data_IF_111009778498
#
_entry.id   IF_111009778498
#
_cell.length_a   1.000
_cell.length_b   1.000
_cell.length_c   1.000
_cell.angle_alpha   90.00
_cell.angle_beta   90.00
_cell.angle_gamma   90.00
#
_symmetry.space_group_name_H-M   'P 1'
#
loop_
_entity.id
_entity.type
_entity.pdbx_description
1 polymer ?
#
# COMPACT_ATOMS: atom_id res chain seq x y z
N UNK A 1 15.29 0.91 26.99
CA UNK A 1 14.85 -0.59 26.24
C UNK A 1 15.82 -1.04 25.27
N UNK A 2 16.06 -1.87 25.20
CA UNK A 2 16.90 -1.96 23.99
C UNK A 2 16.08 -2.88 23.07
N UNK A 3 16.02 -2.42 21.32
CA UNK A 3 15.05 -2.90 20.65
C UNK A 3 15.72 -3.78 19.74
N UNK A 4 14.96 -4.73 19.16
CA UNK A 4 15.93 -5.54 17.91
C UNK A 4 14.65 -4.88 16.99
N UNK A 5 15.07 -4.45 15.91
CA UNK A 5 14.35 -4.19 14.78
C UNK A 5 14.58 -4.61 13.12
N UNK A 6 13.70 -4.91 12.14
CA UNK A 6 14.24 -4.66 10.94
C UNK A 6 13.52 -3.88 9.94
N UNK A 7 14.12 -3.30 9.26
CA UNK A 7 13.55 -2.23 8.36
C UNK A 7 13.48 -2.88 6.51
N UNK A 8 12.18 -2.51 6.39
CA UNK A 8 11.45 -3.49 5.13
C UNK A 8 10.93 -2.21 4.27
N UNK A 9 11.11 -2.35 2.89
CA UNK A 9 10.34 -1.28 2.10
C UNK A 9 9.72 -2.30 1.13
N UNK A 10 8.66 -1.64 0.67
CA UNK A 10 7.52 -1.78 -0.38
C UNK A 10 7.28 -1.33 -0.88
N UNK A 11 7.78 -1.53 -2.51
CA UNK A 11 7.59 0.16 -3.74
C UNK A 11 8.02 1.74 -3.12
N UNK A 12 9.11 1.55 -2.67
CA UNK A 12 10.05 2.55 -2.06
C UNK A 12 9.07 3.44 -0.77
N UNK A 13 8.10 3.14 -0.15
CA UNK A 13 7.24 2.98 1.12
C UNK A 13 8.18 1.77 1.69
N UNK A 14 8.93 2.77 3.27
CA UNK A 14 9.75 2.03 4.75
C UNK A 14 8.92 2.08 5.68
N UNK A 15 9.69 1.14 6.41
CA UNK A 15 9.22 0.45 7.46
C UNK A 15 9.84 0.04 8.40
N UNK A 16 9.56 0.42 9.82
CA UNK A 16 10.32 -0.54 10.91
C UNK A 16 9.06 -1.53 11.48
N UNK A 17 9.52 -2.71 11.04
CA UNK A 17 8.67 -4.18 11.66
C UNK A 17 9.76 -4.98 12.71
N UNK A 18 8.52 -5.01 14.08
CA UNK A 18 8.85 -5.54 14.99
C UNK A 18 8.44 -6.82 15.23
N UNK A 19 9.16 -7.80 15.37
CA UNK A 19 8.44 -9.06 16.10
C UNK A 19 7.77 -9.15 17.71
N UNK A 20 6.55 -9.07 17.84
CA UNK A 20 5.94 -8.45 19.24
C UNK A 20 5.05 -9.85 19.10
N UNK A 21 5.81 -11.19 19.14
CA UNK A 21 4.95 -12.54 18.96
C UNK A 21 5.29 -13.07 20.90
N UNK A 22 5.86 -12.60 21.26
CA UNK A 22 6.00 -12.64 22.95
C UNK A 22 5.69 -11.35 23.88
N UNK A 23 4.71 -10.50 23.14
CA UNK A 23 4.22 -9.04 23.87
C UNK A 23 5.28 -8.22 24.69
N UNK A 24 6.64 -8.39 24.04
CA UNK A 24 7.66 -7.42 24.27
C UNK A 24 6.88 -6.12 24.28
N UNK A 25 6.67 -6.01 23.22
CA UNK A 25 6.51 -4.29 22.47
C UNK A 25 4.51 -3.71 22.80
N UNK A 26 3.76 -4.25 23.72
CA UNK A 26 2.43 -4.29 24.05
C UNK A 26 2.48 -2.77 24.31
N UNK A 27 3.47 -2.29 25.57
CA UNK A 27 3.21 -1.18 25.86
C UNK A 27 3.86 0.23 25.13
N UNK A 28 4.45 -0.37 23.74
CA UNK A 28 5.00 1.06 22.79
C UNK A 28 4.38 2.38 22.83
N UNK A 29 4.73 3.56 23.16
CA UNK A 29 4.03 4.77 23.29
C UNK A 29 3.85 5.27 21.36
N UNK A 30 2.98 6.29 21.17
CA UNK A 30 2.91 6.77 19.56
C UNK A 30 4.20 7.43 19.93
N UNK A 31 4.64 8.28 21.12
CA UNK A 31 6.00 8.77 20.88
C UNK A 31 7.31 8.40 20.69
N UNK A 32 7.24 7.26 20.96
CA UNK A 32 8.41 6.16 20.87
C UNK A 32 8.54 5.84 19.76
N UNK A 33 7.07 5.75 18.80
CA UNK A 33 6.88 5.51 17.73
C UNK A 33 7.40 6.51 16.31
N UNK A 34 7.11 7.87 16.89
CA UNK A 34 7.65 8.90 16.30
C UNK A 34 8.90 8.98 16.63
N UNK A 35 9.68 8.97 17.51
CA UNK A 35 11.22 9.16 17.93
C UNK A 35 11.85 7.92 16.73
N UNK A 36 11.44 6.75 17.11
CA UNK A 36 11.51 5.67 16.00
C UNK A 36 11.59 5.98 14.12
N UNK A 37 10.93 6.56 14.14
CA UNK A 37 10.26 7.19 12.63
C UNK A 37 11.21 7.94 12.15
N UNK A 38 11.40 8.95 13.33
CA UNK A 38 12.20 10.06 12.88
C UNK A 38 13.63 10.19 11.71
N UNK A 39 13.64 10.48 10.95
CA UNK A 39 14.84 9.98 9.77
C UNK A 39 16.04 10.84 10.07
N UNK A 40 16.64 11.67 11.34
CA UNK A 40 16.97 12.42 11.37
C UNK A 40 17.68 11.80 13.04
N UNK A 41 17.17 11.37 14.01
CA UNK A 41 17.21 10.80 15.03
C UNK A 41 16.91 9.58 15.46
N UNK A 42 16.06 8.81 14.88
CA UNK A 42 15.41 7.51 14.64
C UNK A 42 16.30 6.71 13.35
N UNK A 43 14.95 5.54 13.32
CA UNK A 43 15.72 4.55 12.54
C UNK A 43 15.82 5.29 11.15
N UNK A 44 13.74 6.08 11.31
CA UNK A 44 13.23 7.13 9.68
C UNK A 44 12.68 5.80 9.23
N UNK A 45 11.76 6.04 9.07
CA UNK A 45 10.48 5.22 8.39
C UNK A 45 8.75 6.39 8.26
N UNK A 46 8.61 5.64 7.21
CA UNK A 46 7.04 5.86 6.71
C UNK A 46 5.95 5.58 8.10
N UNK A 47 6.23 4.31 8.47
CA UNK A 47 5.46 4.13 9.72
C UNK A 47 6.43 2.73 10.43
N UNK A 48 5.85 2.46 11.49
CA UNK A 48 6.12 0.80 12.16
C UNK A 48 5.38 -0.07 12.40
N UNK A 49 5.24 -1.47 12.07
CA UNK A 49 4.10 -2.70 12.25
C UNK A 49 4.78 -3.34 13.52
N UNK A 50 3.92 -3.83 14.41
CA UNK A 50 3.95 -5.00 15.22
C UNK A 50 3.43 -6.33 14.31
N UNK A 51 4.29 -7.21 14.58
CA UNK A 51 3.64 -8.67 14.21
C UNK A 51 3.49 -9.50 15.55
N UNK A 52 2.08 -9.56 15.71
CA UNK A 52 1.87 -10.10 16.60
C UNK A 52 1.48 -11.49 16.55
N UNK A 53 0.82 -12.66 17.82
CA UNK A 53 0.47 -14.14 17.69
C UNK A 53 -1.34 -13.42 17.72
N UNK A 54 -2.28 -14.46 16.96
CA UNK A 54 -3.13 -14.15 17.12
C UNK A 54 -4.37 -15.31 16.73
N UNK A 55 -4.56 -16.19 17.46
CA UNK A 55 -5.61 -17.03 17.74
C UNK A 55 -6.57 -17.14 16.51
N UNK A 56 -6.71 -18.61 15.64
CA UNK A 56 -7.35 -18.39 14.53
C UNK A 56 -6.71 -17.94 13.42
N UNK A 57 -5.88 -16.77 13.25
CA UNK A 57 -4.86 -16.61 12.05
C UNK A 57 -3.37 -16.71 12.12
N UNK A 58 -2.98 -16.20 11.05
CA UNK A 58 -1.84 -16.95 10.78
C UNK A 58 -0.43 -15.87 11.68
N UNK A 59 -1.09 -14.51 11.77
CA UNK A 59 -0.86 -13.29 12.67
C UNK A 59 -1.48 -12.22 12.49
N UNK A 60 -1.08 -11.34 13.81
CA UNK A 60 -2.05 -10.26 13.80
C UNK A 60 -1.04 -8.85 13.43
N UNK A 61 -0.93 -7.53 12.92
CA UNK A 61 -0.58 -6.77 12.17
C UNK A 61 -1.28 -5.36 13.04
N UNK A 62 -0.13 -5.19 13.60
CA UNK A 62 -0.96 -4.05 14.15
C UNK A 62 -0.09 -2.50 13.59
N UNK A 63 -0.53 -1.36 12.81
CA UNK A 63 0.43 -0.66 12.04
C UNK A 63 0.43 1.13 12.88
N UNK A 64 1.69 1.56 13.09
CA UNK A 64 1.57 3.16 13.18
C UNK A 64 1.90 3.94 12.20
N UNK A 65 1.12 5.16 11.94
CA UNK A 65 1.94 5.69 10.95
C UNK A 65 3.66 7.04 11.83
N UNK A 66 4.30 7.19 10.90
CA UNK A 66 5.33 8.01 11.43
C UNK A 66 4.78 9.33 12.47
N UNK A 67 3.92 9.87 13.04
CA UNK A 67 3.93 10.14 13.43
C UNK A 67 2.76 9.89 14.81
N UNK A 68 3.30 8.56 14.78
CA UNK A 68 2.86 7.55 15.93
C UNK A 68 1.13 7.17 16.34
N UNK A 69 0.48 7.53 15.65
CA UNK A 69 -0.87 7.25 15.62
C UNK A 69 -1.26 6.09 14.82
N UNK A 70 -1.93 5.17 15.62
CA UNK A 70 -2.19 4.24 14.75
C UNK A 70 -2.79 4.49 13.63
N UNK A 71 -2.51 3.32 12.07
CA UNK A 71 -3.50 3.63 10.97
C UNK A 71 -3.90 1.91 10.92
N UNK A 72 -4.54 2.08 9.61
CA UNK A 72 -5.06 1.24 8.97
C UNK A 72 -4.57 0.40 8.19
N UNK A 73 -4.36 -0.78 7.58
CA UNK A 73 -3.14 -1.47 6.85
C UNK A 73 -3.50 -0.52 5.08
N UNK A 74 -2.27 -0.70 5.23
CA UNK A 74 -1.56 0.13 3.61
C UNK A 74 -1.08 -1.15 2.73
N UNK A 75 -1.45 -1.18 1.58
CA UNK A 75 -0.77 -1.92 0.75
C UNK A 75 0.62 -2.82 0.18
N UNK A 76 1.14 -1.52 0.56
CA UNK A 76 2.89 -1.81 0.74
C UNK A 76 3.33 -2.00 1.97
N UNK A 77 2.61 -2.04 3.33
CA UNK A 77 3.04 -2.44 4.58
C UNK A 77 2.42 -3.75 4.81
N UNK A 78 1.36 -4.19 3.71
CA UNK A 78 0.64 -5.58 4.00
C UNK A 78 1.48 -6.67 3.52
N UNK A 79 2.06 -5.98 2.04
CA UNK A 79 3.47 -7.12 1.93
C UNK A 79 4.31 -7.25 2.29
N UNK A 80 5.00 -6.26 2.93
CA UNK A 80 6.11 -6.35 4.17
C UNK A 80 6.37 -6.71 5.01
N UNK A 81 4.80 -6.86 5.90
CA UNK A 81 4.52 -7.90 6.97
C UNK A 81 4.26 -9.23 6.87
N UNK A 82 3.53 -9.58 5.72
CA UNK A 82 3.72 -10.99 5.11
C UNK A 82 5.07 -11.68 4.69
N UNK A 83 6.11 -11.12 3.87
CA UNK A 83 7.53 -11.31 3.54
C UNK A 83 8.03 -11.22 4.96
N UNK A 84 7.96 -10.80 5.95
CA UNK A 84 8.55 -10.77 7.13
C UNK A 84 8.23 -11.82 8.25
N UNK A 85 7.26 -12.18 7.84
CA UNK A 85 5.76 -13.37 8.72
C UNK A 85 6.69 -13.99 8.66
N UNK A 86 7.08 -14.96 7.05
CA UNK A 86 7.67 -15.65 6.00
C UNK A 86 9.30 -15.87 6.89
N UNK A 87 9.84 -14.81 6.81
CA UNK A 87 11.31 -14.55 7.03
C UNK A 87 11.37 -15.07 8.69
N UNK A 88 10.67 -14.84 9.66
CA UNK A 88 10.68 -15.26 11.16
C UNK A 88 9.79 -16.70 11.09
N UNK A 89 9.56 -17.29 10.14
CA UNK A 89 9.36 -18.77 10.13
C UNK A 89 8.01 -19.41 10.07
N UNK A 90 7.20 -18.38 9.90
CA UNK A 90 5.83 -18.75 9.01
C UNK A 90 5.27 -18.86 7.92
N UNK A 91 6.52 -19.92 7.42
CA UNK A 91 6.41 -20.20 5.56
C UNK A 91 5.14 -20.89 5.60
N UNK A 92 4.36 -20.21 4.91
CA UNK A 92 2.94 -20.27 4.04
C UNK A 92 2.96 -19.98 2.49
N UNK A 93 2.37 -20.80 1.91
CA UNK A 93 2.15 -19.98 0.52
C UNK A 93 0.94 -18.97 0.56
N UNK A 94 -0.17 -19.61 1.55
CA UNK A 94 -1.27 -18.41 1.87
C UNK A 94 -1.20 -17.85 3.01
N UNK A 95 -1.56 -16.82 3.50
CA UNK A 95 -2.07 -15.72 4.46
C UNK A 95 -3.32 -15.44 5.04
N UNK A 96 -3.90 -15.51 6.22
CA UNK A 96 -4.89 -14.86 6.82
C UNK A 96 -4.59 -14.31 7.40
N UNK A 97 -4.76 -12.65 7.61
CA UNK A 97 -3.54 -12.46 9.36
C UNK A 97 -5.04 -10.95 8.78
N UNK A 98 -4.99 -10.73 10.87
CA UNK A 98 -5.62 -9.41 10.99
C UNK A 98 -4.79 -8.05 11.46
N UNK A 99 -5.61 -7.02 10.89
CA UNK A 99 -5.20 -6.31 10.90
C UNK A 99 -6.41 -4.70 11.53
N UNK A 100 -6.01 -3.73 11.81
CA UNK A 100 -6.91 -3.25 12.87
C UNK A 100 -8.03 -2.76 11.83
N UNK A 101 -8.34 -2.75 10.21
CA UNK A 101 -8.97 -2.32 9.46
C UNK A 101 -9.95 -3.55 8.91
N UNK A 102 -9.54 -4.95 9.70
CA UNK A 102 -10.35 -6.38 9.91
C UNK A 102 -9.60 -7.28 9.25
N UNK A 103 -9.89 -8.44 8.44
CA UNK A 103 -9.72 -9.71 7.40
C UNK A 103 -8.68 -9.47 6.62
N UNK A 104 -7.44 -9.95 6.26
CA UNK A 104 -6.85 -9.84 5.09
C UNK A 104 -6.00 -10.78 4.35
N UNK A 105 -6.05 -10.94 3.63
CA UNK A 105 -5.83 -12.35 2.81
C UNK A 105 -4.50 -12.27 1.71
N UNK A 106 -3.07 -12.79 2.06
CA UNK A 106 -1.73 -12.93 1.15
C UNK A 106 -1.42 -13.84 0.96
N UNK A 107 -1.27 -13.84 -0.64
CA UNK A 107 -0.16 -15.09 -0.83
C UNK A 107 1.41 -14.93 -1.20
N UNK A 108 2.33 -15.48 -1.03
CA UNK A 108 3.54 -15.38 -1.66
C UNK A 108 3.66 -16.38 -3.06
N UNK A 109 4.36 -15.67 -4.12
CA UNK A 109 4.59 -16.87 -4.99
C UNK A 109 6.21 -17.54 -5.33
N UNK A 110 6.32 -18.17 -5.92
CA UNK A 110 7.54 -19.01 -6.23
C UNK A 110 8.76 -17.45 -6.04
N UNK A 111 8.29 -16.65 -6.98
CA UNK A 111 10.10 -15.62 -7.00
C UNK A 111 9.84 -14.48 -5.63
N UNK A 112 8.56 -15.16 -4.60
CA UNK A 112 8.78 -14.69 -3.68
C UNK A 112 8.53 -12.91 -3.77
N UNK A 113 7.31 -13.04 -4.38
CA UNK A 113 6.59 -11.31 -4.27
C UNK A 113 5.39 -11.86 -3.70
N UNK A 114 4.61 -10.86 -3.40
CA UNK A 114 3.56 -10.75 -2.29
C UNK A 114 2.63 -10.33 -3.27
N UNK A 115 1.47 -11.45 -3.13
CA UNK A 115 0.30 -10.66 -3.75
C UNK A 115 -0.58 -10.52 -2.53
N UNK A 116 -1.36 -9.49 -2.15
CA UNK A 116 -2.37 -9.05 -1.34
C UNK A 116 -3.34 -8.86 -2.01
N UNK A 117 -4.76 -9.28 -1.33
CA UNK A 117 -6.03 -9.00 -1.57
C UNK A 117 -6.74 -8.16 -1.82
N UNK A 118 -7.32 -6.87 -2.64
CA UNK A 118 -7.67 -6.05 -2.30
C UNK A 118 -9.55 -5.79 -2.26
N UNK A 119 -10.05 -5.06 -1.71
CA UNK A 119 -11.32 -4.88 -2.00
C UNK A 119 -12.27 -5.28 -3.76
N UNK A 120 -13.03 -5.77 -3.50
CA UNK A 120 -13.98 -6.32 -4.96
C UNK A 120 -14.60 -4.50 -4.86
N UNK A 121 -14.49 -3.84 -6.28
CA UNK A 121 -14.93 -2.87 -6.77
C UNK A 121 -16.33 -3.36 -7.59
N UNK A 122 -17.55 -2.72 -7.18
CA UNK A 122 -19.15 -2.89 -7.83
C UNK A 122 -19.46 -1.44 -8.46
N UNK A 123 -18.84 -0.54 -8.57
CA UNK A 123 -18.81 0.65 -9.27
C UNK A 123 -17.84 1.53 -9.26
N UNK A 124 -17.88 1.79 -11.01
CA UNK A 124 -16.84 2.91 -10.83
C UNK A 124 -18.10 4.43 -11.76
N UNK A 125 -17.40 5.53 -11.31
CA UNK A 125 -18.17 6.82 -11.86
C UNK A 125 -17.40 7.41 -13.26
N UNK A 126 -18.03 7.18 -14.29
CA UNK A 126 -17.23 7.60 -15.71
C UNK A 126 -17.63 9.35 -15.42
N UNK A 127 -16.62 10.00 -16.28
CA UNK A 127 -16.87 11.72 -16.60
C UNK A 127 -16.22 11.50 -17.71
N UNK A 128 -16.11 12.71 -18.61
CA UNK A 128 -15.43 12.66 -19.90
C UNK A 128 -13.87 12.68 -19.80
N UNK A 129 -13.04 13.03 -18.81
CA UNK A 129 -12.11 13.17 -18.87
C UNK A 129 -11.61 12.74 -17.45
N UNK A 130 -12.30 11.46 -17.03
CA UNK A 130 -11.91 10.68 -15.59
C UNK A 130 -12.74 9.64 -15.08
N UNK A 131 -12.19 8.85 -13.87
CA UNK A 131 -12.98 8.11 -13.55
C UNK A 131 -12.94 8.13 -12.17
N UNK A 132 -14.05 7.57 -11.16
CA UNK A 132 -13.88 7.96 -9.93
C UNK A 132 -14.69 6.12 -9.17
N UNK A 133 -13.58 4.99 -8.67
CA UNK A 133 -13.61 4.47 -7.93
C UNK A 133 -13.30 4.29 -6.58
N UNK A 134 -13.44 3.38 -5.68
CA UNK A 134 -12.73 2.79 -4.40
C UNK A 134 -12.24 1.14 -4.27
N UNK A 135 -11.09 1.50 -4.11
CA UNK A 135 -10.41 0.29 -3.78
C UNK A 135 -10.02 -0.02 -2.83
N UNK A 136 -10.64 0.55 -1.40
CA UNK A 136 -10.40 0.91 -0.27
C UNK A 136 -9.67 2.53 0.30
N UNK A 137 -10.03 2.81 -0.56
CA UNK A 137 -9.42 4.45 -0.11
C UNK A 137 -10.42 5.02 -1.75
N UNK A 138 -10.93 6.32 -1.84
CA UNK A 138 -11.22 6.81 -2.95
C UNK A 138 -10.59 7.56 -4.28
N UNK A 139 -10.42 6.76 -5.34
CA UNK A 139 -9.14 8.04 -6.28
C UNK A 139 -10.38 8.00 -7.18
N UNK A 140 -9.63 9.58 -7.98
CA UNK A 140 -9.54 9.79 -8.94
C UNK A 140 -8.55 9.42 -9.44
N UNK A 141 -8.81 9.31 -10.91
CA UNK A 141 -8.15 7.97 -12.05
C UNK A 141 -8.06 9.29 -13.54
N UNK A 142 -7.04 9.99 -13.93
CA UNK A 142 -7.04 10.84 -15.56
C UNK A 142 -5.56 10.55 -16.17
N UNK A 143 -6.12 9.53 -17.35
CA UNK A 143 -4.85 9.33 -18.37
C UNK A 143 -4.19 10.82 -18.81
N UNK A 144 -3.29 10.79 -18.85
CA UNK A 144 -2.34 12.49 -18.97
C UNK A 144 -0.92 11.74 -20.31
N UNK A 145 -1.27 12.00 -21.02
CA UNK A 145 0.31 12.12 -21.95
C UNK A 145 1.88 12.20 -21.43
N UNK A 146 2.71 11.72 -21.47
CA UNK A 146 3.99 11.81 -20.70
C UNK A 146 3.94 12.26 -19.22
N UNK A 147 3.89 11.06 -18.57
CA UNK A 147 3.20 11.47 -16.92
C UNK A 147 4.59 11.78 -16.24
N UNK A 148 5.92 11.18 -16.66
CA UNK A 148 7.10 11.57 -15.96
C UNK A 148 7.31 12.63 -15.71
N UNK A 149 6.57 14.07 -16.66
CA UNK A 149 7.31 15.50 -16.89
C UNK A 149 5.79 15.64 -16.58
N UNK A 150 4.68 15.53 -15.78
CA UNK A 150 3.55 15.89 -15.25
C UNK A 150 3.96 16.64 -14.34
N UNK A 151 2.90 17.45 -13.40
CA UNK A 151 3.23 18.31 -12.13
C UNK A 151 2.23 17.72 -11.27
N UNK A 152 2.15 16.92 -10.92
CA UNK A 152 1.35 15.82 -10.33
C UNK A 152 0.78 16.38 -8.79
N UNK A 153 1.80 17.65 -8.13
CA UNK A 153 1.55 18.49 -7.07
C UNK A 153 0.48 18.98 -7.34
N UNK A 154 1.00 19.95 -8.29
CA UNK A 154 -0.15 21.00 -8.70
C UNK A 154 -1.41 21.17 -8.87
N UNK A 155 -1.87 19.89 -10.36
CA UNK A 155 -2.69 19.24 -10.75
C UNK A 155 -3.35 18.31 -9.42
N UNK A 156 -2.60 17.47 -8.55
CA UNK A 156 -3.62 17.17 -7.55
C UNK A 156 -4.03 17.67 -6.70
N UNK A 157 -3.22 18.22 -6.15
CA UNK A 157 -3.68 19.45 -5.44
C UNK A 157 -4.97 20.33 -5.04
N UNK A 158 -5.19 20.78 -7.03
CA UNK A 158 -5.88 21.35 -7.53
C UNK A 158 -7.51 20.45 -7.45
N UNK A 159 -6.90 19.18 -7.56
CA UNK A 159 -8.37 18.34 -8.17
C UNK A 159 -9.02 17.82 -7.16
N UNK A 160 -7.82 17.51 -5.72
CA UNK A 160 -8.20 16.88 -4.35
C UNK A 160 -8.89 18.31 -3.50
N UNK A 161 -8.77 19.77 -3.73
CA UNK A 161 -9.04 21.00 -3.27
C UNK A 161 -10.69 21.15 -4.03
N UNK A 162 -10.75 20.80 -5.02
CA UNK A 162 -12.09 21.07 -5.80
C UNK A 162 -13.30 20.86 -4.93
N UNK A 163 -14.32 21.84 -5.34
CA UNK A 163 -15.78 21.84 -4.73
C UNK A 163 -16.07 20.20 -4.82
N UNK A 164 -15.91 19.53 -5.46
CA UNK A 164 -16.21 18.09 -5.27
C UNK A 164 -16.01 17.06 -4.41
N UNK A 165 -14.79 17.46 -4.31
CA UNK A 165 -13.83 16.77 -3.31
C UNK A 165 -12.93 17.22 -1.83
N UNK A 166 -13.66 18.60 -1.85
CA UNK A 166 -12.72 19.35 -0.67
C UNK A 166 -13.27 18.60 0.46
N UNK A 167 -14.42 18.41 0.81
CA UNK A 167 -14.83 17.92 1.97
C UNK A 167 -14.46 16.25 2.78
N UNK A 168 -14.59 15.62 1.49
CA UNK A 168 -14.15 13.89 2.14
C UNK A 168 -12.72 13.83 1.60
N UNK A 169 -11.93 14.47 0.62
CA UNK A 169 -10.80 14.88 -0.26
C UNK A 169 -10.59 12.79 -1.09
N UNK A 170 -9.97 13.08 -2.27
CA UNK A 170 -9.62 11.91 -2.73
C UNK A 170 -8.24 11.75 -3.14
N UNK A 171 -7.69 10.39 -3.55
CA UNK A 171 -6.24 10.31 -4.12
C UNK A 171 -6.56 10.75 -5.50
N UNK A 172 -5.60 11.15 -6.31
CA UNK A 172 -5.73 11.63 -7.49
C UNK A 172 -4.49 10.92 -8.18
N UNK A 173 -4.24 10.20 -9.17
CA UNK A 173 -4.03 9.54 -9.94
C UNK A 173 -3.65 9.79 -11.34
N UNK A 174 -2.56 9.98 -12.01
CA UNK A 174 -2.39 10.25 -13.14
C UNK A 174 -1.62 9.42 -14.06
N UNK A 175 -2.12 8.80 -15.14
CA UNK A 175 -2.13 7.55 -15.79
C UNK A 175 -1.40 7.73 -17.03
N UNK A 176 -0.57 7.10 -17.55
CA UNK A 176 -0.07 6.98 -18.96
C UNK A 176 0.28 5.41 -19.27
N UNK A 177 -0.55 5.20 -20.54
CA UNK A 177 -0.64 4.25 -20.97
C UNK A 177 1.02 3.95 -21.50
N UNK A 178 1.48 2.68 -21.16
CA UNK A 178 2.88 2.61 -22.11
C UNK A 178 2.83 1.94 -23.43
N UNK A 179 2.14 0.65 -23.20
CA UNK A 179 1.49 -0.27 -24.04
C UNK A 179 0.06 -0.75 -23.68
N UNK A 180 -0.29 -1.84 -24.10
CA UNK A 180 -1.82 -2.43 -23.88
C UNK A 180 -1.40 -3.29 -22.55
N UNK A 181 -0.71 -4.12 -21.64
CA UNK A 181 -0.68 -4.23 -20.71
C UNK A 181 0.23 -3.40 -19.81
N UNK A 182 0.94 -2.36 -20.03
CA UNK A 182 2.05 -1.77 -19.10
C UNK A 182 1.34 -0.37 -18.80
N UNK A 183 1.59 0.39 -17.63
CA UNK A 183 1.03 1.80 -17.51
C UNK A 183 2.07 2.05 -16.47
N UNK A 184 2.21 3.75 -16.45
CA UNK A 184 3.14 4.28 -15.47
C UNK A 184 1.91 5.16 -15.00
N UNK A 185 2.05 5.21 -13.24
CA UNK A 185 0.75 6.13 -12.32
C UNK A 185 2.10 6.57 -11.65
N UNK A 186 1.25 7.76 -11.63
CA UNK A 186 1.79 8.99 -10.18
C UNK A 186 0.64 9.25 -9.15
N UNK A 187 0.87 9.57 -7.93
CA UNK A 187 -0.38 9.77 -7.47
C UNK A 187 0.11 10.69 -6.08
N UNK A 188 -1.01 11.97 -6.32
CA UNK A 188 -0.98 12.83 -5.49
C UNK A 188 -1.91 12.11 -4.44
N UNK A 189 -1.39 12.18 -2.87
CA UNK A 189 -2.12 10.94 -2.23
C UNK A 189 -2.57 11.98 -1.11
N UNK A 190 -3.90 11.49 -0.70
CA UNK A 190 -4.78 12.15 0.44
C UNK A 190 -4.71 11.93 1.76
N UNK A 191 -4.38 12.77 2.53
CA UNK A 191 -3.75 12.57 3.66
C UNK A 191 -2.50 13.04 4.26
N UNK A 192 -1.14 12.47 2.73
CA UNK A 192 -0.07 13.22 2.86
C UNK A 192 0.15 14.57 2.05
N UNK A 193 -1.00 14.79 1.09
CA UNK A 193 -1.15 16.33 0.43
C UNK A 193 0.28 16.46 -0.30
N UNK A 194 0.86 15.23 -1.02
CA UNK A 194 2.07 15.74 -1.57
C UNK A 194 1.76 14.00 -2.61
N UNK A 195 2.90 14.47 -3.34
CA UNK A 195 3.03 13.05 -4.85
C UNK A 195 4.33 11.85 -3.77
N UNK A 196 3.54 10.80 -3.58
CA UNK A 196 4.06 9.69 -3.31
C UNK A 196 4.39 8.96 -4.13
N UNK A 197 5.69 7.70 -3.89
CA UNK A 197 6.36 7.00 -4.58
C UNK A 197 5.76 6.12 -4.88
N UNK A 198 4.50 5.38 -3.95
CA UNK A 198 3.81 3.97 -4.53
C UNK A 198 2.52 4.69 -3.63
N UNK A 199 1.40 4.42 -4.42
CA UNK A 199 -0.02 4.08 -3.47
C UNK A 199 -0.66 3.24 -3.72
N UNK A 200 -0.53 1.94 -3.11
CA UNK A 200 -1.24 0.68 -3.70
C UNK A 200 -2.75 0.74 -3.93
N UNK A 201 -3.27 1.42 -3.27
CA UNK A 201 -5.30 1.22 -3.57
C UNK A 201 -5.05 2.49 -4.82
N UNK A 202 -4.14 2.89 -5.37
CA UNK A 202 -4.17 3.85 -6.40
C UNK A 202 -3.31 3.28 -7.62
N UNK A 203 -2.59 2.49 -7.67
CA UNK A 203 -1.76 1.22 -8.58
C UNK A 203 -3.15 0.26 -8.93
N UNK A 204 -3.97 -0.16 -7.76
CA UNK A 204 -4.97 -0.75 -8.46
C UNK A 204 -6.35 0.10 -8.99
N UNK A 205 -6.69 1.00 -8.55
CA UNK A 205 -7.43 1.71 -8.98
C UNK A 205 -7.09 2.05 -10.38
N UNK A 206 -5.99 2.51 -10.95
CA UNK A 206 -5.41 2.88 -12.23
C UNK A 206 -5.03 1.70 -13.26
N UNK A 207 -5.02 0.55 -12.99
CA UNK A 207 -4.91 -0.76 -13.23
C UNK A 207 -6.46 -1.34 -13.76
N UNK A 208 -7.60 -1.18 -12.71
CA UNK A 208 -8.62 -1.56 -13.44
C UNK A 208 -9.18 -0.86 -14.37
N UNK A 209 -9.16 0.29 -14.34
CA UNK A 209 -9.30 1.27 -15.63
C UNK A 209 -8.73 1.36 -16.73
N UNK A 210 -7.50 1.12 -16.67
CA UNK A 210 -6.39 0.77 -18.13
C UNK A 210 -6.38 -0.59 -18.50
N UNK A 211 -7.20 -1.62 -17.74
CA UNK A 211 -7.88 -2.85 -18.85
C UNK A 211 -8.11 -2.68 -19.81
N UNK A 212 -7.38 -3.37 -20.87
CA UNK A 212 -8.00 -3.63 -22.25
C UNK A 212 -8.83 -4.43 -22.50
N UNK A 213 -8.64 -5.59 -21.74
CA UNK A 213 -9.25 -6.79 -22.48
C UNK A 213 -10.50 -6.95 -22.21
N UNK A 214 -11.19 -7.87 -22.70
CA UNK A 214 -12.90 -8.40 -22.49
C UNK A 214 -12.91 -8.41 -20.84
N UNK A 215 -14.14 -9.20 -20.61
CA UNK A 215 -14.52 -10.14 -19.32
C UNK A 215 -13.65 -11.14 -19.18
N UNK A 216 -13.25 -11.01 -17.88
CA UNK A 216 -12.58 -12.43 -17.73
C UNK A 216 -11.12 -11.90 -16.38
N UNK A 217 -10.21 -13.39 -16.41
CA UNK A 217 -8.67 -12.75 -15.87
C UNK A 217 -8.53 -11.38 -16.63
N UNK A 218 -7.59 -10.63 -15.99
CA UNK A 218 -7.09 -9.33 -16.56
C UNK A 218 -5.27 -9.36 -15.30
N UNK A 219 -3.95 -9.14 -16.08
CA UNK A 219 -3.06 -8.66 -15.27
C UNK A 219 -2.29 -7.12 -16.34
N UNK A 220 -2.85 -6.28 -15.13
CA UNK A 220 -1.53 -5.04 -15.32
C UNK A 220 -0.66 -4.85 -15.01
N UNK A 221 0.90 -4.73 -15.32
CA UNK A 221 1.87 -4.01 -15.32
C UNK A 221 1.81 -2.78 -14.92
N UNK A 222 2.35 -2.65 -13.72
CA UNK A 222 1.90 -1.06 -13.71
C UNK A 222 3.83 -0.19 -12.44
N UNK A 223 3.83 0.72 -13.44
CA UNK A 223 5.33 1.20 -13.19
C UNK A 223 4.60 2.48 -11.78
N UNK A 224 5.49 2.74 -11.15
CA UNK A 224 5.31 3.47 -10.41
C UNK A 224 6.58 4.20 -9.52
N UNK A 225 6.47 5.43 -9.24
CA UNK A 225 8.09 5.72 -8.68
C UNK A 225 8.95 5.48 -7.87
N UNK A 226 8.41 4.68 -6.98
CA UNK A 226 9.25 3.75 -6.12
C UNK A 226 8.97 2.38 -6.18
N UNK A 227 8.94 1.89 -7.47
CA UNK A 227 9.03 0.38 -8.08
C UNK A 227 8.28 -0.03 -9.22
N UNK A 228 8.19 -1.33 -9.34
CA UNK A 228 7.35 -2.55 -10.35
C UNK A 228 6.24 -3.00 -9.24
N UNK A 229 5.01 -2.69 -9.58
CA UNK A 229 3.80 -3.85 -9.24
C UNK A 229 2.96 -4.10 -10.36
N UNK A 230 2.37 -5.15 -10.14
CA UNK A 230 1.35 -5.75 -11.31
C UNK A 230 -0.03 -5.70 -10.09
N UNK A 231 -1.04 -5.60 -10.85
CA UNK A 231 -2.51 -6.20 -10.30
C UNK A 231 -3.09 -6.83 -11.51
N UNK A 232 -3.67 -8.14 -10.71
CA UNK A 232 -4.28 -9.21 -11.28
C UNK A 232 -5.85 -9.05 -10.71
N UNK A 233 -6.70 -9.58 -11.74
CA UNK A 233 -8.42 -9.43 -11.42
C UNK A 233 -9.49 -10.19 -12.56
N UNK A 234 -10.46 -10.46 -12.06
CA UNK A 234 -11.49 -10.34 -12.84
C UNK A 234 -12.26 -9.25 -13.15
N UNK A 235 -12.54 -8.93 -14.36
CA UNK A 235 -13.46 -8.20 -14.94
C UNK A 235 -14.44 -8.53 -15.28
N UNK A 236 -15.74 -8.42 -14.58
CA UNK A 236 -16.87 -8.40 -15.07
C UNK A 236 -17.49 -7.82 -15.97
N UNK A 237 -17.58 -6.64 -15.84
CA UNK A 237 -18.16 -5.32 -16.72
C UNK A 237 -17.20 -4.02 -16.32
N UNK A 238 -17.67 -3.01 -17.06
CA UNK A 238 -16.63 -1.85 -17.30
C UNK A 238 -16.58 -1.36 -15.47
N UNK A 239 -17.91 -1.49 -14.72
CA UNK A 239 -18.00 -1.15 -13.24
C UNK A 239 -17.64 -2.06 -12.21
N UNK A 240 -17.68 -3.44 -12.29
CA UNK A 240 -17.28 -4.67 -11.57
C UNK A 240 -16.21 -5.59 -12.05
N UNK A 241 -15.19 -5.63 -11.17
CA UNK A 241 -13.98 -5.90 -10.85
C UNK A 241 -13.88 -6.82 -9.57
N UNK A 242 -13.28 -8.21 -9.49
CA UNK A 242 -13.42 -9.13 -8.77
C UNK A 242 -12.42 -9.81 -8.56
N UNK A 243 -12.19 -10.36 -7.13
CA UNK A 243 -10.96 -11.18 -7.22
C UNK A 243 -9.57 -10.19 -7.07
N UNK A 244 -9.23 -9.14 -6.98
CA UNK A 244 -8.23 -8.52 -7.04
C UNK A 244 -6.94 -8.66 -6.42
N UNK A 245 -6.10 -8.48 -6.83
CA UNK A 245 -4.67 -8.63 -6.14
C UNK A 245 -3.39 -7.65 -6.39
N UNK A 246 -2.85 -7.26 -5.60
CA UNK A 246 -1.94 -5.99 -5.90
C UNK A 246 -0.36 -7.19 -5.60
N UNK A 247 0.13 -6.93 -6.30
CA UNK A 247 1.51 -8.01 -6.60
C UNK A 247 2.68 -6.94 -6.47
N UNK A 248 3.56 -7.07 -5.95
CA UNK A 248 4.69 -6.20 -5.66
C UNK A 248 5.81 -6.47 -4.93
N UNK A 249 6.97 -6.33 -4.85
CA UNK A 249 8.23 -6.60 -3.84
C UNK A 249 7.99 -6.66 -2.53
N UNK A 250 7.94 -6.71 -1.30
CA UNK A 250 8.68 -6.31 -0.25
C UNK A 250 10.07 -7.06 -0.20
N UNK A 251 11.01 -6.23 0.70
CA UNK A 251 12.16 -6.74 0.80
C UNK A 251 12.25 -5.73 2.07
N UNK A 252 13.67 -6.79 2.79
CA UNK A 252 14.55 -6.41 3.61
C UNK A 252 15.50 -5.45 3.47
N UNK A 253 15.85 -4.50 3.69
CA UNK A 253 16.84 -3.06 3.60
C UNK A 253 17.83 -3.59 4.61
N UNK A 254 17.61 -3.64 5.97
CA UNK A 254 18.71 -3.87 7.12
C UNK A 254 18.17 -4.64 8.28
N UNK A 255 18.61 -5.12 9.18
CA UNK A 255 18.26 -5.28 10.66
C UNK A 255 19.04 -4.43 11.31
N UNK A 256 18.84 -4.20 12.84
CA UNK A 256 19.44 -3.46 14.04
C UNK A 256 18.91 -3.30 15.15
N UNK A 257 19.60 -2.73 15.80
CA UNK A 257 19.15 -2.52 17.40
C UNK A 257 18.96 -0.83 17.74
N UNK A 258 17.89 -0.92 18.44
CA UNK A 258 18.07 0.90 19.06
C UNK A 258 17.98 0.68 20.57
N UNK A 259 18.36 1.68 20.98
CA UNK A 259 18.51 2.22 22.63
C UNK A 259 17.19 2.76 22.77
N UNK A 260 16.25 2.87 23.14
CA UNK A 260 14.93 3.55 23.42
C UNK A 260 15.60 4.29 24.74
N UNK A 261 15.89 5.77 25.40
CA UNK A 261 15.47 6.16 26.32
C UNK A 261 14.20 6.49 26.91
N UNK A 262 13.91 6.21 27.97
CA UNK A 262 12.82 7.05 28.85
C UNK A 262 12.47 8.38 28.94
#
# INVERSE_FOLDING_TARGET
MKISFYKYQGAGNDFILLDNRQHNFDGITGEQVKKMCDRHFGIGADGLMLLNTKEDYDFEMVYYNSDGNEGSMCGNGGRCIVQFAYALGIRKNKYLFMATDGLHEAEIDLDKKVKLKMKDVDRVEFSIDHYVLNTGSPHYVKFVPQVAGFDVVAEGRKIRNSKEFAEKGINVNFVENIDDDHIFVRTYERGVEDETLSCGTGVTASALIAAHNDNGFNRVEVKAKGGELSVEFEKISDTKFVNIWLCGPAELVFAGGIELKD
#
